data_IF_413069626715
#
_entry.id   IF_413069626715
#
_cell.length_a   1.000
_cell.length_b   1.000
_cell.length_c   1.000
_cell.angle_alpha   90.00
_cell.angle_beta   90.00
_cell.angle_gamma   90.00
#
_symmetry.space_group_name_H-M   'P 1'
#
loop_
_entity.id
_entity.type
_entity.pdbx_description
1 polymer ?
#
# COMPACT_ATOMS: atom_id res chain seq x y z
N UNK A 1 -0.85 -8.00 28.54
CA UNK A 1 -1.55 -6.99 28.57
C UNK A 1 -1.60 -7.46 26.53
N UNK A 2 -2.87 -8.00 26.90
CA UNK A 2 -3.27 -8.57 25.48
C UNK A 2 -3.40 -6.75 24.50
N UNK A 3 -2.93 -6.70 23.02
CA UNK A 3 -3.23 -5.26 22.45
C UNK A 3 -4.71 -5.37 22.04
N UNK A 4 -5.76 -4.82 22.22
CA UNK A 4 -6.83 -4.72 20.99
C UNK A 4 -6.40 -4.44 19.94
N UNK A 5 -6.84 -5.18 18.91
CA UNK A 5 -7.03 -5.02 17.66
C UNK A 5 -7.47 -3.36 17.32
N UNK A 6 -6.56 -2.85 16.43
CA UNK A 6 -7.19 -1.40 16.03
C UNK A 6 -8.78 -1.60 15.16
N UNK A 7 -9.71 -1.18 15.43
CA UNK A 7 -10.95 -1.70 14.49
C UNK A 7 -10.53 -0.56 13.31
N UNK A 8 -10.79 -0.97 12.26
CA UNK A 8 -10.49 -0.09 11.10
C UNK A 8 -11.56 0.74 10.89
N UNK A 9 -11.79 1.80 10.97
CA UNK A 9 -13.02 2.94 11.06
C UNK A 9 -13.79 2.91 9.30
N UNK A 10 -14.92 2.62 9.40
CA UNK A 10 -15.70 3.02 8.00
C UNK A 10 -15.53 4.65 7.30
N UNK A 11 -14.24 4.84 6.47
CA UNK A 11 -14.28 6.46 5.73
C UNK A 11 -15.66 6.68 5.09
N UNK A 12 -16.60 7.34 5.09
CA UNK A 12 -17.66 8.05 4.47
C UNK A 12 -16.83 8.23 2.84
N UNK A 13 -17.44 7.60 1.86
CA UNK A 13 -17.56 7.26 0.48
C UNK A 13 -18.27 8.70 -0.05
N UNK A 14 -18.28 10.04 0.51
CA UNK A 14 -19.18 10.83 -0.18
C UNK A 14 -17.86 12.11 -0.85
N UNK A 15 -17.01 12.03 -1.24
CA UNK A 15 -16.14 12.80 -1.67
C UNK A 15 -15.80 12.07 -3.12
N UNK A 16 -16.46 12.33 -4.16
CA UNK A 16 -16.87 11.62 -5.06
C UNK A 16 -15.25 11.96 -6.24
N UNK A 17 -14.40 10.67 -6.04
CA UNK A 17 -13.48 10.45 -6.73
C UNK A 17 -13.90 10.04 -8.00
N UNK A 18 -13.66 9.82 -9.34
CA UNK A 18 -13.68 9.15 -10.03
C UNK A 18 -13.36 7.58 -10.50
N UNK A 19 -13.99 6.39 -10.51
CA UNK A 19 -13.87 4.94 -10.06
C UNK A 19 -12.89 4.81 -11.07
N UNK A 20 -11.61 4.31 -10.12
CA UNK A 20 -10.87 3.30 -10.68
C UNK A 20 -11.27 2.20 -12.13
N UNK A 21 -10.69 1.96 -12.59
CA UNK A 21 -10.79 1.69 -13.69
C UNK A 21 -9.23 0.08 -13.63
N UNK A 22 -9.33 -0.60 -13.34
CA UNK A 22 -8.24 -2.06 -13.51
C UNK A 22 -8.29 -3.01 -14.14
N UNK A 23 -7.22 -3.46 -14.79
CA UNK A 23 -7.93 -4.30 -15.96
C UNK A 23 -9.07 -5.62 -15.30
N UNK A 24 -10.06 -5.50 -15.71
CA UNK A 24 -11.16 -6.34 -16.00
C UNK A 24 -12.62 -5.90 -14.35
N UNK A 25 -11.96 -4.80 -13.71
CA UNK A 25 -13.67 -4.10 -13.14
C UNK A 25 -13.21 -2.75 -13.91
N UNK A 26 -14.45 -2.25 -13.31
CA UNK A 26 -15.45 -1.14 -13.79
C UNK A 26 -14.72 -0.50 -12.24
N UNK A 27 -14.98 -1.10 -11.17
CA UNK A 27 -15.04 -0.02 -9.58
C UNK A 27 -15.12 -1.69 -8.91
N UNK A 28 -13.89 -1.47 -7.89
CA UNK A 28 -14.03 -2.46 -6.76
C UNK A 28 -13.41 -1.72 -5.49
N UNK A 29 -14.30 -2.18 -4.66
CA UNK A 29 -14.23 -1.24 -2.95
C UNK A 29 -14.09 -2.47 -2.39
N UNK A 30 -12.68 -2.70 -1.92
CA UNK A 30 -12.21 -4.00 -0.51
C UNK A 30 -12.39 -3.44 0.86
N UNK A 31 -12.46 -3.64 1.58
CA UNK A 31 -12.36 -3.87 3.06
C UNK A 31 -11.38 -4.72 3.66
N UNK A 32 -10.15 -4.90 3.98
CA UNK A 32 -10.17 -5.73 5.04
C UNK A 32 -10.26 -5.45 6.12
N UNK A 33 -10.60 -7.24 7.09
CA UNK A 33 -10.25 -6.94 8.29
C UNK A 33 -9.06 -7.46 9.00
N UNK A 34 -8.49 -6.75 10.06
CA UNK A 34 -7.90 -7.55 11.35
C UNK A 34 -7.76 -8.94 11.09
N UNK A 35 -6.46 -9.94 11.35
CA UNK A 35 -6.78 -11.40 10.79
C UNK A 35 -6.55 -11.53 9.81
N UNK A 36 -6.73 -12.98 9.41
CA UNK A 36 -6.25 -13.81 8.16
C UNK A 36 -7.85 -13.40 7.23
N UNK A 37 -7.63 -13.24 5.81
CA UNK A 37 -8.70 -13.00 4.99
C UNK A 37 -7.88 -13.77 3.84
N UNK A 38 -9.07 -14.41 3.34
CA UNK A 38 -8.56 -15.89 1.85
C UNK A 38 -9.22 -15.12 1.03
N UNK A 39 -8.83 -15.41 -0.32
CA UNK A 39 -9.50 -14.82 -1.37
C UNK A 39 -9.19 -16.06 -2.13
N UNK A 40 -10.52 -16.74 -2.73
CA UNK A 40 -10.48 -17.65 -3.63
C UNK A 40 -11.24 -17.69 -4.32
N UNK A 41 -11.20 -18.60 -5.52
CA UNK A 41 -11.81 -18.50 -7.08
C UNK A 41 -11.02 -18.98 -8.16
N UNK A 42 -11.42 -19.11 -9.16
CA UNK A 42 -10.77 -20.23 -10.34
C UNK A 42 -9.87 -19.11 -10.97
N UNK A 43 -8.17 -19.38 -11.84
CA UNK A 43 -7.74 -18.78 -12.81
C UNK A 43 -8.25 -18.03 -13.14
N UNK A 44 -7.83 -16.73 -13.45
CA UNK A 44 -8.51 -15.81 -14.24
C UNK A 44 -9.78 -14.65 -13.72
N UNK A 45 -10.32 -15.62 -12.25
CA UNK A 45 -11.63 -14.53 -11.61
C UNK A 45 -10.56 -13.21 -11.04
N UNK A 46 -9.63 -12.45 -10.92
CA UNK A 46 -9.17 -11.30 -10.52
C UNK A 46 -8.29 -11.10 -9.98
N UNK A 47 -7.72 -12.13 -9.30
CA UNK A 47 -6.69 -12.31 -7.55
C UNK A 47 -5.88 -11.67 -8.12
N UNK A 48 -5.02 -12.09 -9.48
CA UNK A 48 -3.65 -11.60 -9.77
C UNK A 48 -3.94 -10.39 -10.23
N UNK A 49 -5.18 -9.60 -10.93
CA UNK A 49 -5.60 -8.17 -10.62
C UNK A 49 -5.31 -7.48 -9.61
N UNK A 50 -5.89 -8.11 -8.21
CA UNK A 50 -6.21 -7.24 -7.29
C UNK A 50 -5.23 -6.94 -6.26
N UNK A 51 -4.00 -7.95 -6.80
CA UNK A 51 -2.76 -8.19 -6.19
C UNK A 51 -1.50 -6.92 -7.23
N UNK A 52 -1.93 -7.00 -8.16
CA UNK A 52 -1.57 -5.72 -8.80
C UNK A 52 -2.02 -4.58 -8.93
N UNK A 53 -3.00 -4.23 -8.40
CA UNK A 53 -3.44 -3.15 -8.06
C UNK A 53 -3.40 -2.73 -6.50
N UNK A 54 -2.97 -3.50 -5.72
CA UNK A 54 -2.45 -3.37 -4.70
C UNK A 54 -1.02 -2.75 -4.86
N UNK A 55 -0.07 -3.63 -5.39
CA UNK A 55 1.04 -3.19 -5.77
C UNK A 55 1.61 -2.16 -6.25
N UNK A 56 0.06 -1.76 -7.38
CA UNK A 56 0.41 -0.27 -7.85
C UNK A 56 0.16 0.71 -7.02
N UNK A 57 -0.95 0.75 -5.83
CA UNK A 57 -1.26 1.82 -4.88
C UNK A 57 0.02 1.99 -4.22
N UNK A 58 1.12 0.87 -3.75
CA UNK A 58 2.20 0.96 -2.70
C UNK A 58 3.28 0.71 -3.43
N UNK A 59 3.40 2.15 -4.59
CA UNK A 59 4.63 2.19 -5.58
C UNK A 59 5.27 1.38 -6.56
N UNK A 60 4.55 -0.11 -6.47
CA UNK A 60 5.49 -0.79 -7.69
C UNK A 60 5.35 -0.64 -8.96
N UNK A 61 6.00 -0.99 -9.69
CA UNK A 61 6.07 -0.88 -11.43
C UNK A 61 5.12 -0.80 -11.97
N UNK A 62 4.39 0.37 -12.46
CA UNK A 62 2.92 0.29 -13.79
C UNK A 62 3.15 0.10 -14.57
N UNK A 63 2.44 -1.04 -15.00
CA UNK A 63 2.19 -1.55 -16.45
C UNK A 63 1.08 -1.14 -16.92
N UNK A 64 1.09 -0.93 -18.16
CA UNK A 64 0.39 -0.20 -19.00
C UNK A 64 -1.42 -1.43 -19.18
N UNK A 65 -0.60 -2.85 -19.17
CA UNK A 65 -2.14 -3.71 -19.18
C UNK A 65 -2.61 -3.73 -17.96
N UNK A 66 -2.70 -3.21 -16.98
CA UNK A 66 -3.48 -2.94 -15.76
C UNK A 66 -4.86 -1.78 -16.17
N UNK A 67 -4.34 -0.77 -17.04
CA UNK A 67 -5.79 -0.25 -17.48
C UNK A 67 -6.95 -0.65 -18.74
N UNK A 68 -7.94 -1.26 -17.90
CA UNK A 68 -9.08 -1.76 -18.74
C UNK A 68 -9.04 -1.30 -20.29
N UNK A 69 -8.86 -2.22 -21.28
CA UNK A 69 -9.23 -1.87 -22.52
C UNK A 69 -10.33 -1.22 -22.70
N UNK A 70 -10.27 0.09 -23.75
CA UNK A 70 -11.08 0.99 -23.82
C UNK A 70 -11.46 1.98 -22.59
N UNK A 71 -10.70 1.85 -21.47
CA UNK A 71 -10.61 3.61 -20.60
C UNK A 71 -9.34 4.15 -21.09
N UNK A 72 -9.30 5.00 -20.55
CA UNK A 72 -7.82 6.36 -20.51
C UNK A 72 -7.08 6.27 -19.62
N UNK A 73 -7.58 5.61 -18.38
CA UNK A 73 -6.80 5.19 -17.09
C UNK A 73 -7.07 4.31 -16.47
N UNK A 74 -6.46 4.11 -15.22
CA UNK A 74 -6.59 3.44 -13.87
C UNK A 74 -6.49 3.93 -12.67
N UNK A 75 -6.80 4.19 -11.78
CA UNK A 75 -6.53 4.47 -10.78
C UNK A 75 -7.23 3.74 -9.61
N UNK A 76 -5.96 3.18 -8.38
CA UNK A 76 -5.88 2.66 -7.48
C UNK A 76 -5.66 3.39 -5.97
N UNK A 77 -6.57 3.80 -5.07
CA UNK A 77 -6.16 4.37 -3.60
C UNK A 77 -6.34 3.24 -2.89
N UNK A 78 -5.47 3.14 -1.89
CA UNK A 78 -5.32 2.41 -0.21
C UNK A 78 -5.13 3.21 0.69
N UNK A 79 -6.06 3.21 1.66
CA UNK A 79 -6.30 3.53 2.96
C UNK A 79 -5.47 2.80 3.88
N UNK A 80 -4.43 2.96 4.63
CA UNK A 80 -4.53 2.56 6.06
C UNK A 80 -4.30 3.54 7.23
N UNK A 81 -4.68 2.78 8.06
CA UNK A 81 -4.97 3.55 9.64
C UNK A 81 -3.59 3.25 9.93
N UNK A 82 -2.97 4.52 10.01
CA UNK A 82 -1.63 4.57 11.08
C UNK A 82 -1.73 5.15 12.52
N UNK A 83 -0.91 4.16 13.31
CA UNK A 83 -1.15 4.63 14.29
C UNK A 83 0.65 5.41 14.75
N UNK A 84 0.88 6.30 16.33
CA UNK A 84 1.65 6.86 16.31
C UNK A 84 2.71 6.33 16.93
N UNK A 85 3.66 6.41 16.13
CA UNK A 85 5.39 5.57 15.73
C UNK A 85 4.93 5.31 15.04
N UNK A 86 4.53 4.63 13.69
CA UNK A 86 4.46 3.84 12.55
C UNK A 86 5.89 4.50 11.86
N UNK A 87 6.53 3.11 11.23
CA UNK A 87 7.94 3.71 10.81
C UNK A 87 7.36 4.65 9.38
N UNK A 88 6.42 4.49 8.65
CA UNK A 88 5.62 5.50 7.60
C UNK A 88 5.48 6.86 8.10
N UNK A 89 5.46 7.22 9.27
CA UNK A 89 4.99 8.56 9.68
C UNK A 89 6.34 9.48 9.91
N UNK A 90 7.72 8.51 10.25
CA UNK A 90 9.29 9.20 10.26
C UNK A 90 9.54 9.35 8.35
N UNK A 91 9.14 8.92 8.01
CA UNK A 91 9.43 8.58 6.55
C UNK A 91 8.61 10.26 5.84
N UNK A 92 7.62 10.09 6.04
CA UNK A 92 6.20 11.16 5.79
C UNK A 92 6.76 12.59 6.02
N UNK A 93 7.91 12.61 7.62
CA UNK A 93 8.31 13.99 8.64
C UNK A 93 9.60 14.38 7.74
N UNK A 94 10.32 13.04 7.21
CA UNK A 94 11.85 13.55 6.41
C UNK A 94 11.12 14.04 5.43
N UNK A 95 10.28 13.72 4.99
CA UNK A 95 9.86 14.44 3.18
C UNK A 95 8.91 15.77 3.45
N UNK A 96 8.83 16.23 5.04
CA UNK A 96 8.00 17.65 5.17
C UNK A 96 6.65 17.20 4.54
N UNK A 97 6.26 15.80 4.82
CA UNK A 97 4.66 15.87 4.94
C UNK A 97 4.06 15.63 6.46
N UNK A 98 3.35 16.44 6.61
CA UNK A 98 2.50 15.91 7.83
C UNK A 98 0.91 15.27 7.51
N UNK A 99 1.17 14.36 8.81
CA UNK A 99 -0.39 13.69 8.43
C UNK A 99 -1.53 14.22 9.14
N UNK A 100 -2.55 14.19 8.70
CA UNK A 100 -3.74 15.47 9.52
C UNK A 100 -4.96 13.89 9.80
N UNK A 101 -4.94 13.60 10.83
CA UNK A 101 -5.62 12.30 11.25
C UNK A 101 -4.83 11.34 11.38
N UNK A 102 -5.70 9.94 11.55
CA UNK A 102 -4.83 8.64 11.47
C UNK A 102 -5.25 7.97 10.88
N UNK A 103 -5.17 8.45 8.88
CA UNK A 103 -5.86 7.70 7.79
C UNK A 103 -4.84 8.08 6.75
N UNK A 104 -3.61 7.13 6.28
CA UNK A 104 -3.05 7.36 5.19
C UNK A 104 -3.61 6.83 3.83
N UNK A 105 -3.59 7.87 3.07
CA UNK A 105 -3.77 7.56 1.57
C UNK A 105 -2.81 7.79 0.81
N UNK A 106 -2.69 6.45 0.56
CA UNK A 106 -1.90 6.44 -0.82
C UNK A 106 -2.49 5.98 -2.48
N UNK A 107 -2.27 7.20 -3.37
CA UNK A 107 -3.16 6.55 -4.50
C UNK A 107 -2.27 6.67 -6.20
N UNK A 108 -2.56 6.18 -6.61
CA UNK A 108 -1.71 5.97 -7.70
C UNK A 108 -2.91 6.00 -9.05
N UNK A 109 -2.43 6.54 -10.15
CA UNK A 109 -3.13 7.20 -11.08
C UNK A 109 -2.08 6.24 -12.35
N UNK A 110 -2.85 5.92 -13.44
CA UNK A 110 -2.08 5.06 -14.56
C UNK A 110 -2.84 5.74 -15.81
N UNK A 111 -2.15 6.02 -16.68
CA UNK A 111 -2.65 6.46 -17.83
C UNK A 111 -2.67 5.30 -19.22
N UNK A 112 -3.15 5.01 -19.94
CA UNK A 112 -3.51 4.65 -21.57
C UNK A 112 -2.27 4.75 -22.08
N UNK A 113 -1.68 5.96 -21.55
CA UNK A 113 -0.16 5.62 -22.33
C UNK A 113 1.09 5.52 -21.50
N UNK A 114 0.78 4.79 -20.57
CA UNK A 114 1.62 4.59 -19.19
C UNK A 114 2.68 5.17 -18.20
N UNK A 115 2.08 6.56 -18.41
CA UNK A 115 2.25 7.61 -17.84
C UNK A 115 1.41 7.22 -16.33
N UNK A 116 2.01 7.86 -15.21
CA UNK A 116 1.92 7.64 -14.40
C UNK A 116 1.98 8.87 -12.88
N UNK A 117 1.06 8.84 -11.88
CA UNK A 117 0.95 9.90 -11.17
C UNK A 117 1.31 9.55 -9.77
N UNK A 118 1.33 9.67 -9.06
CA UNK A 118 1.43 9.05 -7.17
C UNK A 118 0.79 10.25 -6.46
N UNK A 119 0.69 9.78 -5.55
CA UNK A 119 -0.31 10.92 -4.30
C UNK A 119 0.03 10.06 -2.76
N UNK A 120 0.03 10.94 -1.92
CA UNK A 120 -0.32 10.64 -0.50
C UNK A 120 -1.09 11.85 0.32
N UNK A 121 -2.40 11.75 0.61
CA UNK A 121 -2.97 12.49 1.04
C UNK A 121 -3.48 13.42 0.21
N UNK A 122 -3.53 13.27 -1.15
CA UNK A 122 -3.96 14.17 -2.17
C UNK A 122 -2.62 15.07 -2.66
N UNK A 123 -1.80 14.93 -1.97
CA UNK A 123 -0.62 15.71 -2.20
C UNK A 123 0.27 14.95 -3.31
N UNK A 124 0.82 15.16 -4.53
CA UNK A 124 1.39 14.88 -5.80
C UNK A 124 3.02 14.38 -4.69
N UNK A 125 3.38 12.84 -4.82
CA UNK A 125 4.44 12.67 -4.49
C UNK A 125 5.44 11.79 -5.62
N UNK A 126 6.05 11.65 -5.26
CA UNK A 126 7.30 10.91 -6.35
C UNK A 126 6.73 9.38 -6.27
N UNK A 127 7.49 8.69 -7.29
CA UNK A 127 6.75 7.49 -6.65
C UNK A 127 7.82 6.33 -6.29
N UNK A 128 8.83 7.17 -5.54
CA UNK A 128 10.21 6.02 -4.92
C UNK A 128 9.88 6.67 -3.32
N UNK A 129 8.67 7.84 -3.16
CA UNK A 129 8.67 8.07 -2.12
C UNK A 129 7.41 6.95 -1.84
N UNK A 130 6.67 7.39 -2.58
CA UNK A 130 4.97 6.42 -2.48
C UNK A 130 5.60 4.75 -1.84
N UNK A 131 6.84 4.30 -3.05
CA UNK A 131 6.85 3.02 -2.48
C UNK A 131 7.95 3.00 -1.49
N UNK A 132 8.50 3.53 -0.85
CA UNK A 132 9.04 3.59 0.43
C UNK A 132 8.22 3.83 1.58
N UNK A 133 7.53 4.11 1.51
CA UNK A 133 6.20 4.60 2.77
C UNK A 133 5.36 3.23 2.06
N UNK A 134 4.77 2.80 0.76
CA UNK A 134 4.41 1.59 1.05
C UNK A 134 5.06 0.14 2.06
N UNK A 135 6.20 0.34 1.29
CA UNK A 135 7.16 -0.84 2.05
C UNK A 135 6.99 -1.02 3.72
N UNK A 136 6.85 0.17 4.23
CA UNK A 136 6.67 -0.24 5.41
C UNK A 136 5.48 -0.45 6.12
N UNK A 137 4.14 -0.14 5.41
CA UNK A 137 2.69 -1.04 5.56
C UNK A 137 2.55 -1.66 5.33
N UNK A 138 2.95 -2.52 4.24
CA UNK A 138 2.72 -4.10 3.40
C UNK A 138 4.15 -4.58 3.09
N UNK A 139 3.98 -5.84 3.12
CA UNK A 139 4.95 -6.66 3.17
C UNK A 139 4.08 -8.19 2.19
N UNK A 140 4.86 -7.94 0.79
CA UNK A 140 4.25 -8.91 -0.19
C UNK A 140 4.98 -9.95 -0.11
N UNK A 141 4.68 -11.28 -0.17
CA UNK A 141 5.44 -12.44 -0.35
C UNK A 141 5.03 -13.51 -1.28
N UNK A 142 5.61 -13.57 -2.38
CA UNK A 142 4.92 -14.44 -3.66
C UNK A 142 5.61 -13.90 -4.88
N UNK A 143 4.76 -13.91 -5.92
CA UNK A 143 5.10 -13.43 -7.33
C UNK A 143 5.89 -12.07 -7.42
N UNK A 144 5.29 -11.04 -6.27
CA UNK A 144 6.06 -9.88 -6.41
C UNK A 144 7.44 -9.74 -5.64
N UNK A 145 8.07 -10.57 -5.71
CA UNK A 145 9.00 -11.08 -4.52
C UNK A 145 9.70 -9.55 -4.06
N UNK A 146 9.08 -9.28 -3.04
CA UNK A 146 10.54 -8.10 -2.04
C UNK A 146 11.56 -8.78 -1.91
N UNK A 147 12.76 -8.57 -2.69
CA UNK A 147 14.11 -9.12 -2.27
C UNK A 147 14.51 -8.43 -1.12
N UNK A 148 14.05 -8.43 -0.15
CA UNK A 148 13.71 -8.20 1.75
C UNK A 148 14.74 -9.19 1.97
N UNK A 149 13.99 -10.26 1.85
CA UNK A 149 14.64 -11.64 1.93
C UNK A 149 16.10 -12.04 1.99
N UNK A 150 16.51 -11.27 0.92
CA UNK A 150 17.48 -11.47 -0.04
C UNK A 150 18.64 -10.35 0.18
N UNK A 151 18.02 -9.06 0.56
CA UNK A 151 19.29 -8.38 1.23
C UNK A 151 19.98 -8.67 2.69
N UNK A 152 21.29 -9.06 2.69
CA UNK A 152 21.49 -9.15 4.16
C UNK A 152 21.27 -8.39 5.41
N UNK A 153 21.32 -7.12 4.70
CA UNK A 153 21.18 -5.98 5.52
C UNK A 153 19.88 -6.01 6.39
N UNK A 154 18.70 -6.64 6.36
CA UNK A 154 17.21 -6.62 6.05
C UNK A 154 17.07 -7.71 7.18
N UNK A 155 17.93 -8.49 7.26
CA UNK A 155 17.84 -9.96 8.43
C UNK A 155 17.82 -9.37 9.75
N UNK A 156 18.76 -8.74 10.52
CA UNK A 156 18.75 -8.75 11.38
C UNK A 156 18.20 -7.57 12.06
N UNK A 157 17.40 -6.47 11.27
CA UNK A 157 16.07 -5.94 11.50
C UNK A 157 14.68 -6.33 11.86
N UNK A 158 14.98 -7.58 10.86
CA UNK A 158 13.50 -8.47 10.55
C UNK A 158 13.57 -9.21 12.17
N UNK A 159 14.67 -10.14 12.57
CA UNK A 159 14.96 -10.48 13.51
C UNK A 159 14.38 -9.87 15.27
N UNK A 160 15.38 -8.76 15.25
CA UNK A 160 15.18 -8.27 16.33
C UNK A 160 13.37 -7.55 16.80
N UNK A 161 12.88 -7.30 15.23
CA UNK A 161 11.43 -7.18 15.33
C UNK A 161 10.81 -8.06 15.61
N UNK A 162 10.88 -9.28 14.81
CA UNK A 162 9.95 -10.61 15.66
C UNK A 162 10.79 -11.49 16.74
N UNK A 163 12.23 -11.06 17.34
CA UNK A 163 12.48 -11.12 18.87
C UNK A 163 11.66 -10.05 19.99
N UNK A 164 10.82 -9.15 19.46
CA UNK A 164 10.75 -7.62 20.33
C UNK A 164 11.87 -6.85 20.81
N UNK A 165 13.24 -6.94 20.17
CA UNK A 165 14.41 -6.61 20.37
C UNK A 165 14.33 -5.34 20.33
N UNK A 166 13.89 -4.30 19.56
CA UNK A 166 13.87 -3.07 18.91
C UNK A 166 14.35 -2.11 19.54
N UNK A 167 13.27 -2.06 21.18
CA UNK A 167 14.45 -1.15 22.21
C UNK A 167 15.62 -1.37 23.25
N UNK A 168 16.29 -2.22 22.61
CA UNK A 168 17.69 -2.32 23.07
C UNK A 168 18.68 -2.30 22.51
N UNK A 169 18.76 -1.74 21.51
CA UNK A 169 19.66 -1.18 20.40
C UNK A 169 20.32 0.01 21.00
N UNK A 170 19.90 1.05 21.94
CA UNK A 170 19.72 2.09 22.45
C UNK A 170 20.51 1.88 23.03
N UNK A 171 21.33 0.73 24.20
CA UNK A 171 21.72 1.06 25.26
C UNK A 171 23.26 0.32 24.77
N UNK A 172 23.31 0.16 23.86
CA UNK A 172 24.63 -0.32 23.78
C UNK A 172 25.91 0.52 22.76
#
# INVERSE_FOLDING_TARGET
>A
RQREPCPLRHHDPAKQQKPAHAAGFRRLDLTFQAGLSVMTGETGAGKSILLDAMGLALGQRAEARLVRHGADGASVTAAFDVTAGHPALDVLSDHGMAMDGDSLLLRRMLGKDGRSKAFINDQPVSVQLLKEIGETLVEFHGQFENQRLLNEAAHRPLLDSYGGLGGKRDTA
#
